data_IF_980196128260
#
_entry.id   IF_980196128260
#
_cell.length_a   1.000
_cell.length_b   1.000
_cell.length_c   1.000
_cell.angle_alpha   90.00
_cell.angle_beta   90.00
_cell.angle_gamma   90.00
#
_symmetry.space_group_name_H-M   'P 1'
#
loop_
_entity.id
_entity.type
_entity.pdbx_description
1 polymer ?
#
# COMPACT_ATOMS: atom_id res chain seq x y z
N UNK A 1 -4.32 -23.55 -12.18
CA UNK A 1 -4.95 -22.05 -12.64
C UNK A 1 -3.47 -21.23 -11.69
N UNK A 2 -2.53 -20.64 -11.84
CA UNK A 2 -1.51 -19.98 -11.35
C UNK A 2 -1.96 -18.54 -10.81
N UNK A 3 -2.30 -18.54 -10.09
CA UNK A 3 -2.17 -17.23 -9.58
C UNK A 3 -1.16 -16.56 -9.27
N UNK A 4 -0.26 -16.21 -10.02
CA UNK A 4 1.12 -15.60 -9.62
C UNK A 4 0.16 -14.27 -8.43
N UNK A 5 1.32 -14.39 -7.13
CA UNK A 5 0.75 -13.24 -6.64
C UNK A 5 1.19 -12.30 -6.91
N UNK A 6 -0.07 -10.99 -7.53
CA UNK A 6 0.65 -9.96 -8.50
C UNK A 6 2.28 -9.34 -7.41
N UNK A 7 3.30 -9.48 -8.70
CA UNK A 7 4.23 -8.61 -8.14
C UNK A 7 3.89 -7.51 -6.78
N UNK A 8 4.46 -8.27 -5.80
CA UNK A 8 4.07 -7.35 -4.23
C UNK A 8 5.07 -5.79 -4.61
N UNK A 9 6.11 -5.79 -5.49
CA UNK A 9 6.67 -4.67 -5.84
C UNK A 9 6.27 -3.48 -5.73
N UNK A 10 6.31 -2.66 -5.24
CA UNK A 10 5.88 -1.09 -4.99
C UNK A 10 6.38 -0.58 -6.52
N UNK A 11 5.35 -0.51 -6.98
CA UNK A 11 5.72 0.58 -8.64
C UNK A 11 6.71 1.13 -8.46
N UNK A 12 7.86 1.31 -9.55
CA UNK A 12 8.34 2.95 -9.58
C UNK A 12 7.75 3.92 -10.06
N UNK A 13 8.69 5.37 -9.63
CA UNK A 13 7.50 6.64 -9.37
C UNK A 13 7.04 7.03 -10.85
N UNK A 14 7.67 6.78 -12.52
CA UNK A 14 7.12 6.78 -12.76
C UNK A 14 5.86 6.32 -13.74
N UNK A 15 5.53 4.62 -13.22
CA UNK A 15 4.55 3.56 -13.63
C UNK A 15 3.40 4.16 -12.42
N UNK A 16 3.51 4.85 -11.06
CA UNK A 16 2.53 5.32 -9.96
C UNK A 16 2.13 6.31 -10.67
N UNK A 17 2.89 7.46 -11.17
CA UNK A 17 2.35 8.33 -11.95
C UNK A 17 1.45 8.15 -13.20
N UNK A 18 1.78 7.39 -14.27
CA UNK A 18 1.00 6.74 -15.40
C UNK A 18 -1.06 5.94 -14.64
N UNK A 19 -0.59 5.00 -13.47
CA UNK A 19 -1.48 4.18 -13.01
C UNK A 19 -2.22 5.10 -12.41
N UNK A 20 -1.90 6.72 -11.89
CA UNK A 20 -2.94 7.74 -11.04
C UNK A 20 -3.70 8.16 -12.35
N UNK A 21 -2.61 8.64 -13.52
CA UNK A 21 -3.14 9.70 -14.45
C UNK A 21 -4.43 8.49 -14.96
N UNK A 22 -4.07 7.20 -15.34
CA UNK A 22 -5.38 6.60 -15.55
C UNK A 22 -6.39 6.81 -14.55
N UNK A 23 -6.46 5.98 -13.32
CA UNK A 23 -7.46 6.61 -12.56
C UNK A 23 -8.23 7.72 -12.67
N UNK A 24 -7.78 8.60 -12.62
CA UNK A 24 -8.09 10.25 -12.92
C UNK A 24 -9.22 10.44 -13.69
N UNK A 25 -8.45 9.59 -15.02
CA UNK A 25 -9.41 9.89 -16.71
C UNK A 25 -10.52 8.44 -16.71
N UNK A 26 -10.48 7.53 -16.02
CA UNK A 26 -11.12 6.58 -16.34
C UNK A 26 -11.67 5.63 -15.57
N UNK A 27 -10.79 5.76 -14.09
CA UNK A 27 -11.13 5.09 -12.64
C UNK A 27 -10.65 3.56 -13.24
N UNK A 28 -9.36 3.59 -14.02
CA UNK A 28 -8.94 2.61 -14.06
C UNK A 28 -8.30 2.16 -12.82
N UNK A 29 -8.04 0.99 -12.30
CA UNK A 29 -7.01 0.31 -10.79
C UNK A 29 -5.92 0.57 -10.40
N UNK A 30 -4.97 1.20 -9.75
CA UNK A 30 -3.73 1.54 -9.60
C UNK A 30 -3.05 0.07 -8.88
N UNK A 31 -3.99 -0.45 -8.26
CA UNK A 31 -3.25 -2.13 -7.37
C UNK A 31 -2.83 -1.06 -5.85
N UNK A 32 -3.27 0.16 -5.48
CA UNK A 32 -3.63 0.61 -4.69
C UNK A 32 -4.86 1.08 -4.10
N UNK A 33 -5.76 0.60 -2.79
CA UNK A 33 -6.82 0.53 -2.34
C UNK A 33 -6.26 1.71 -1.38
N UNK A 34 -7.72 2.37 -0.85
CA UNK A 34 -8.36 3.17 0.49
C UNK A 34 -8.74 2.40 1.65
N UNK A 35 -8.99 3.10 2.59
CA UNK A 35 -9.35 2.32 3.56
C UNK A 35 -10.98 1.65 3.66
N UNK A 36 -11.65 2.23 2.63
CA UNK A 36 -13.03 1.69 2.17
C UNK A 36 -12.91 0.85 1.01
N UNK A 37 -11.97 -0.27 0.59
CA UNK A 37 -11.53 -0.69 -0.49
C UNK A 37 -11.54 0.34 -1.95
N UNK A 38 -11.77 1.17 -2.47
CA UNK A 38 -11.66 2.00 -3.72
C UNK A 38 -10.35 2.13 -4.04
N UNK A 39 -10.30 2.20 -5.24
CA UNK A 39 -8.94 2.19 -5.90
C UNK A 39 -8.37 3.86 -5.80
N UNK A 40 -7.06 3.69 -5.44
CA UNK A 40 -6.83 4.86 -5.18
C UNK A 40 -5.30 5.59 -5.58
N UNK A 41 -4.98 6.56 -5.67
CA UNK A 41 -4.21 6.91 -6.26
C UNK A 41 -2.86 6.30 -5.48
N UNK A 42 -1.63 5.86 -6.05
CA UNK A 42 -0.34 5.77 -5.32
C UNK A 42 0.17 6.95 -4.81
N UNK A 43 0.73 7.20 -3.25
CA UNK A 43 1.18 8.40 -2.73
C UNK A 43 2.41 8.58 -3.50
N UNK A 44 3.14 9.40 -3.45
CA UNK A 44 4.35 10.24 -3.67
C UNK A 44 5.36 9.60 -3.12
N UNK A 45 5.19 9.86 -1.48
CA UNK A 45 5.76 9.48 -0.25
C UNK A 45 6.12 7.55 -0.29
N UNK A 46 5.78 6.94 -0.91
CA UNK A 46 5.49 5.50 -0.87
C UNK A 46 7.19 5.11 -0.35
N UNK A 47 8.10 5.80 -1.19
CA UNK A 47 9.27 5.37 -1.18
C UNK A 47 10.04 6.21 -0.02
N UNK A 48 9.65 6.80 0.91
CA UNK A 48 9.68 7.04 2.19
C UNK A 48 9.41 6.34 2.91
N UNK A 49 8.35 5.44 3.23
CA UNK A 49 8.02 4.44 3.94
C UNK A 49 8.75 3.58 4.38
N UNK A 50 9.91 3.53 5.33
CA UNK A 50 10.50 2.43 5.77
C UNK A 50 10.04 2.00 6.83
N UNK A 51 9.28 0.95 6.92
CA UNK A 51 8.96 -0.14 8.10
C UNK A 51 9.86 0.24 9.55
N UNK A 52 8.96 1.04 10.44
CA UNK A 52 10.18 1.30 11.46
C UNK A 52 10.72 -0.34 12.49
N UNK A 53 11.50 -0.59 12.02
CA UNK A 53 12.09 -1.37 12.51
C UNK A 53 12.88 -1.09 14.16
N UNK A 54 12.02 -0.54 14.56
CA UNK A 54 11.83 -0.77 16.13
C UNK A 54 11.53 -2.75 16.32
N UNK A 55 12.87 -2.78 16.78
CA UNK A 55 13.43 -4.13 17.18
C UNK A 55 11.69 -4.34 18.01
N UNK A 56 11.41 -5.89 18.01
CA UNK A 56 9.57 -5.76 18.49
C UNK A 56 9.46 -5.48 19.70
N UNK A 57 9.19 -3.92 20.16
CA UNK A 57 8.98 -3.86 21.63
C UNK A 57 7.44 -4.98 22.49
N UNK A 58 8.95 -5.62 23.08
CA UNK A 58 8.17 -6.46 23.77
C UNK A 58 6.99 -6.33 24.10
N UNK A 59 5.94 -6.45 23.48
CA UNK A 59 4.15 -5.64 24.09
C UNK A 59 4.15 -6.76 25.44
N UNK A 60 4.77 -6.04 26.42
CA UNK A 60 4.07 -6.92 27.53
C UNK A 60 2.74 -6.56 27.60
N UNK A 61 1.69 -7.83 27.53
CA UNK A 61 0.64 -8.00 27.32
C UNK A 61 -0.23 -6.84 28.09
N UNK A 62 -0.87 -6.07 27.55
CA UNK A 62 -2.09 -4.94 28.38
C UNK A 62 -2.72 -6.09 28.95
N UNK A 63 -2.81 -5.89 29.81
CA UNK A 63 -3.74 -6.14 31.22
C UNK A 63 -5.02 -5.80 29.97
N UNK A 64 -5.46 -6.97 30.20
CA UNK A 64 -7.30 -6.44 29.49
C UNK A 64 -8.33 -5.93 31.31
N UNK A 65 -8.68 -4.92 31.22
CA UNK A 65 -8.95 -4.42 32.27
C UNK A 65 -10.31 -5.43 33.03
N UNK A 66 -10.91 -6.33 33.73
CA UNK A 66 -11.43 -7.51 33.91
C UNK A 66 -13.26 -6.15 34.76
#
# INVERSE_FOLDING_TARGET
MSDTPGDLTIPGPAERARRNAALAANGTETGFWDDHGRPAPWPEDIDHWHPETSEPATQKPRKQPS
#
